data_IF_534045614567
#
_entry.id   IF_534045614567
#
_cell.length_a   1.000
_cell.length_b   1.000
_cell.length_c   1.000
_cell.angle_alpha   90.00
_cell.angle_beta   90.00
_cell.angle_gamma   90.00
#
_symmetry.space_group_name_H-M   'P 1'
#
loop_
_entity.id
_entity.type
_entity.pdbx_description
1 polymer ?
#
# COMPACT_ATOMS: atom_id res chain seq x y z
N UNK A 1 15.98 8.75 -66.37
CA UNK A 1 14.94 7.63 -66.32
C UNK A 1 14.62 6.73 -64.84
N UNK A 2 14.54 7.53 -63.97
CA UNK A 2 13.25 7.34 -63.05
C UNK A 2 12.61 6.35 -62.82
N UNK A 3 12.52 6.25 -61.01
CA UNK A 3 11.82 5.25 -60.29
C UNK A 3 12.72 5.22 -58.70
N UNK A 4 12.80 5.84 -58.22
CA UNK A 4 11.53 6.01 -57.21
C UNK A 4 11.01 5.04 -56.66
N UNK A 5 11.47 4.48 -55.62
CA UNK A 5 10.35 4.12 -54.53
C UNK A 5 11.22 3.99 -52.93
N UNK A 6 11.38 5.19 -52.44
CA UNK A 6 11.58 5.08 -51.02
C UNK A 6 10.12 4.90 -50.41
N UNK A 7 9.92 3.80 -50.05
CA UNK A 7 8.78 3.87 -49.55
C UNK A 7 8.23 2.18 -48.96
N UNK A 8 9.14 1.66 -47.87
CA UNK A 8 7.71 0.97 -46.75
C UNK A 8 8.74 1.12 -45.50
N UNK A 9 8.54 2.42 -44.43
CA UNK A 9 7.88 2.25 -43.51
C UNK A 9 8.26 1.77 -42.36
N UNK A 10 9.20 1.61 -41.53
CA UNK A 10 9.75 1.52 -40.10
C UNK A 10 8.34 1.30 -39.64
N UNK A 11 7.55 -0.30 -39.42
CA UNK A 11 7.29 -0.84 -38.69
C UNK A 11 7.34 -0.61 -37.57
N UNK A 12 6.90 0.30 -37.09
CA UNK A 12 6.64 0.91 -35.73
C UNK A 12 7.29 -0.47 -34.49
N UNK A 13 8.53 -0.51 -34.07
CA UNK A 13 8.80 -0.27 -33.03
C UNK A 13 8.71 0.47 -31.50
N UNK A 14 7.10 0.80 -31.76
CA UNK A 14 6.69 2.02 -30.78
C UNK A 14 5.58 1.08 -29.79
N UNK A 15 5.39 -0.40 -30.15
CA UNK A 15 4.50 -0.90 -28.95
C UNK A 15 5.69 -1.03 -27.60
N UNK A 16 5.96 0.20 -27.00
CA UNK A 16 7.08 -0.09 -25.72
C UNK A 16 5.34 -0.06 -24.53
N UNK A 17 5.29 -1.32 -24.29
CA UNK A 17 4.27 -2.05 -23.53
C UNK A 17 4.85 -1.41 -22.39
N UNK A 18 5.53 -0.58 -21.78
CA UNK A 18 5.36 -0.17 -20.40
C UNK A 18 3.92 0.88 -19.49
N UNK A 19 3.47 -0.54 -19.18
CA UNK A 19 2.01 -0.92 -18.19
C UNK A 19 2.76 0.34 -17.11
N UNK A 20 1.87 1.46 -17.02
CA UNK A 20 2.40 2.50 -16.56
C UNK A 20 0.88 2.06 -15.53
N UNK A 21 0.34 1.19 -15.49
CA UNK A 21 -1.18 1.06 -14.53
C UNK A 21 -0.70 1.65 -13.10
N UNK A 22 0.44 1.78 -12.48
CA UNK A 22 0.30 2.68 -10.87
C UNK A 22 0.97 3.59 -11.17
N UNK A 23 1.36 4.64 -12.68
CA UNK A 23 2.33 5.43 -12.24
C UNK A 23 1.78 6.94 -12.00
N UNK A 24 0.06 6.52 -11.77
CA UNK A 24 -0.35 7.79 -10.96
C UNK A 24 -0.61 8.11 -9.98
N UNK A 25 -0.60 8.95 -8.69
CA UNK A 25 -0.25 8.85 -7.38
C UNK A 25 -1.98 7.90 -6.78
N UNK A 26 -2.70 8.80 -7.69
CA UNK A 26 -4.02 8.36 -7.38
C UNK A 26 -4.30 6.48 -7.45
N UNK A 27 -3.89 5.81 -8.31
CA UNK A 27 -3.80 4.68 -8.30
C UNK A 27 -2.89 3.95 -7.63
N UNK A 28 -1.94 4.59 -6.86
CA UNK A 28 -1.34 4.08 -5.70
C UNK A 28 -2.07 4.27 -4.26
N UNK A 29 -2.10 2.75 -3.53
CA UNK A 29 -2.95 2.45 -2.54
C UNK A 29 -1.41 2.08 -1.04
N UNK A 30 -2.01 2.82 -0.36
CA UNK A 30 -0.74 2.48 0.97
C UNK A 30 -1.94 2.40 2.63
N UNK A 31 -1.08 1.88 2.54
CA UNK A 31 -1.30 1.47 4.42
C UNK A 31 -0.80 2.81 5.73
N UNK A 32 0.38 3.58 5.18
CA UNK A 32 0.77 4.34 6.46
C UNK A 32 0.52 5.92 5.70
N UNK A 33 -0.07 6.69 6.23
CA UNK A 33 -0.21 7.84 5.96
C UNK A 33 0.40 8.98 6.73
N UNK A 34 0.83 10.15 6.11
CA UNK A 34 1.29 11.21 6.92
C UNK A 34 0.78 11.88 7.90
N UNK A 35 -0.84 11.65 7.68
CA UNK A 35 -2.33 12.06 8.64
C UNK A 35 -3.13 11.71 8.62
N UNK A 36 -4.03 11.67 9.59
CA UNK A 36 -5.00 10.76 9.99
C UNK A 36 -5.98 11.05 8.85
N UNK A 37 -6.64 10.28 7.75
CA UNK A 37 -7.48 11.22 6.60
C UNK A 37 -8.99 11.02 7.48
N UNK A 38 -9.67 12.32 7.21
CA UNK A 38 -10.88 12.67 6.94
C UNK A 38 -11.56 11.88 6.95
N UNK A 39 -12.80 11.57 7.56
CA UNK A 39 -13.92 10.51 7.44
C UNK A 39 -13.47 9.01 7.43
N UNK A 40 -12.18 8.69 7.76
CA UNK A 40 -11.69 7.35 7.82
C UNK A 40 -12.26 6.84 9.12
N UNK A 41 -13.38 5.83 8.96
CA UNK A 41 -14.31 4.73 10.00
C UNK A 41 -13.13 3.57 9.90
N UNK A 42 -12.29 3.51 11.46
CA UNK A 42 -11.88 2.75 11.48
C UNK A 42 -11.81 2.75 13.04
N UNK A 43 -11.70 0.82 13.05
CA UNK A 43 -12.13 0.66 14.90
C UNK A 43 -10.77 1.09 15.53
N UNK A 44 -9.44 0.85 14.76
CA UNK A 44 -8.05 1.36 15.34
C UNK A 44 -7.75 1.96 14.30
N UNK A 45 -7.13 2.98 14.97
CA UNK A 45 -5.95 4.45 14.41
C UNK A 45 -4.86 4.44 15.80
N UNK A 46 -3.85 4.14 14.76
CA UNK A 46 -2.28 3.80 15.78
C UNK A 46 -1.19 4.56 14.90
N UNK A 47 -0.84 5.98 15.49
CA UNK A 47 0.75 6.34 15.00
C UNK A 47 2.10 5.48 15.41
N UNK A 48 2.28 5.05 14.41
CA UNK A 48 3.39 3.59 14.11
C UNK A 48 4.77 3.99 13.40
N UNK A 49 5.90 3.37 14.05
CA UNK A 49 7.25 3.12 13.16
C UNK A 49 7.05 1.77 12.76
N UNK A 50 6.75 1.75 11.44
CA UNK A 50 6.82 0.42 10.07
C UNK A 50 8.65 0.22 10.49
N UNK A 51 9.22 -0.80 10.87
CA UNK A 51 10.98 -1.23 10.96
C UNK A 51 10.94 -2.22 9.78
N UNK A 52 9.99 -3.49 9.38
CA UNK A 52 10.58 -4.04 8.74
C UNK A 52 9.36 -4.49 7.72
N UNK A 53 9.82 -5.05 6.58
CA UNK A 53 8.70 -5.97 5.79
C UNK A 53 9.27 -7.67 5.56
N UNK A 54 8.53 -8.36 6.24
CA UNK A 54 8.10 -9.76 6.26
C UNK A 54 7.87 -10.10 5.31
N UNK A 55 7.99 -11.43 4.75
CA UNK A 55 7.62 -12.28 3.53
C UNK A 55 6.07 -12.17 3.69
N UNK A 56 5.90 -12.16 2.52
CA UNK A 56 3.99 -11.95 2.12
C UNK A 56 3.74 -13.69 2.74
N UNK A 57 2.16 -13.42 3.20
CA UNK A 57 1.43 -14.66 3.69
C UNK A 57 0.41 -14.53 2.69
N UNK A 58 -0.22 -15.70 3.27
CA UNK A 58 -1.75 -16.25 2.36
C UNK A 58 -2.67 -15.84 3.76
N UNK A 59 -3.66 -15.41 3.17
CA UNK A 59 -5.11 -15.56 3.33
C UNK A 59 -5.39 -16.73 3.20
N UNK A 60 -6.88 -17.35 4.26
CA UNK A 60 -7.75 -18.38 3.97
C UNK A 60 -8.00 -18.70 2.43
N UNK A 61 -8.12 -17.74 2.05
CA UNK A 61 -8.71 -17.46 0.58
C UNK A 61 -8.09 -17.48 -0.80
N UNK A 62 -6.19 -17.74 0.00
CA UNK A 62 -5.58 -17.97 -1.12
C UNK A 62 -4.93 -16.49 -1.63
N UNK A 63 -5.18 -15.44 -1.23
CA UNK A 63 -5.28 -13.89 -1.40
C UNK A 63 -4.09 -13.34 -0.91
N UNK A 64 -2.85 -13.11 -1.75
CA UNK A 64 -1.80 -12.28 -0.98
C UNK A 64 -1.65 -11.25 -0.35
N UNK A 65 -0.93 -11.51 1.07
CA UNK A 65 -0.91 -10.50 2.09
C UNK A 65 0.40 -9.96 2.63
N UNK A 66 0.41 -8.65 2.81
CA UNK A 66 1.63 -8.30 2.85
C UNK A 66 2.00 -7.89 4.37
N UNK A 67 2.79 -8.43 5.21
CA UNK A 67 3.23 -8.35 6.38
C UNK A 67 4.16 -7.50 6.95
N UNK A 68 4.11 -6.38 8.16
CA UNK A 68 5.06 -5.47 8.06
C UNK A 68 5.26 -5.39 9.94
N UNK A 69 6.59 -5.28 10.41
CA UNK A 69 6.40 -5.30 11.68
C UNK A 69 6.59 -4.18 12.09
N UNK A 70 5.77 -3.19 13.58
CA UNK A 70 5.82 -2.09 13.56
C UNK A 70 5.93 -1.55 14.87
N UNK A 71 6.25 -0.37 15.66
CA UNK A 71 6.24 -0.06 17.07
C UNK A 71 5.20 1.29 16.87
N UNK A 72 4.61 0.60 18.11
CA UNK A 72 3.32 1.65 18.45
C UNK A 72 4.07 2.74 18.99
N UNK A 73 3.77 4.16 18.43
CA UNK A 73 4.50 5.32 19.05
C UNK A 73 2.71 5.70 20.25
N UNK A 74 1.82 5.40 19.68
CA UNK A 74 0.76 6.42 19.98
C UNK A 74 -0.31 5.72 19.29
N UNK A 75 -1.48 5.00 20.43
CA UNK A 75 -3.00 4.83 20.03
C UNK A 75 -3.86 6.32 20.09
N UNK A 76 -4.51 6.23 18.46
CA UNK A 76 -4.86 7.55 17.99
C UNK A 76 -6.49 7.55 18.79
N UNK A 77 -7.31 6.70 18.31
CA UNK A 77 -7.93 5.41 18.23
C UNK A 77 -8.21 4.09 18.83
N UNK A 78 -9.26 3.61 19.59
CA UNK A 78 -9.53 2.53 19.50
C UNK A 78 -8.65 2.21 21.01
N UNK A 79 -8.28 0.44 21.42
CA UNK A 79 -7.75 0.18 22.30
C UNK A 79 -6.91 -1.11 21.95
N UNK A 80 -5.24 -0.90 22.20
CA UNK A 80 -4.51 -2.00 22.10
C UNK A 80 -3.41 -2.11 23.32
N UNK A 81 -3.11 -3.09 23.25
CA UNK A 81 -2.61 -3.32 24.67
C UNK A 81 -0.93 -4.19 24.30
N UNK A 82 -0.65 -3.71 23.40
CA UNK A 82 0.80 -3.90 23.16
C UNK A 82 1.90 -2.48 22.19
N UNK A 83 2.94 -2.36 22.53
CA UNK A 83 4.06 -1.43 21.41
C UNK A 83 4.52 -1.88 20.43
N UNK A 84 4.24 -3.33 20.27
CA UNK A 84 4.57 -3.82 18.56
C UNK A 84 3.40 -4.61 17.94
N UNK A 85 3.12 -4.58 16.96
CA UNK A 85 2.23 -5.24 16.40
C UNK A 85 2.58 -5.63 14.80
N UNK A 86 1.61 -6.43 13.93
CA UNK A 86 1.96 -6.62 12.93
C UNK A 86 0.97 -5.88 12.12
N UNK A 87 1.42 -5.36 11.26
CA UNK A 87 0.24 -4.20 9.99
C UNK A 87 0.55 -5.58 8.93
N UNK A 88 -0.81 -5.62 8.48
CA UNK A 88 -1.45 -6.59 7.49
C UNK A 88 -2.15 -5.91 6.82
N UNK A 89 -2.13 -6.18 4.90
CA UNK A 89 -2.63 -5.64 4.30
C UNK A 89 -3.11 -6.64 3.21
N UNK A 90 -3.63 -6.42 2.05
CA UNK A 90 -3.62 -7.10 0.88
C UNK A 90 -2.95 -7.00 -0.10
N UNK A 91 -2.35 -7.11 -1.10
CA UNK A 91 -1.04 -7.58 -2.07
C UNK A 91 -2.33 -7.26 -3.07
N UNK A 92 -2.10 -6.12 -3.90
CA UNK A 92 -2.73 -5.52 -5.10
C UNK A 92 -1.88 -5.41 -6.06
N UNK A 93 -2.07 -4.97 -7.74
CA UNK A 93 -1.06 -4.54 -8.55
C UNK A 93 -0.60 -3.17 -8.22
N UNK A 94 -1.14 -2.27 -7.39
CA UNK A 94 -0.78 -0.80 -6.85
C UNK A 94 -0.62 -0.61 -5.85
N UNK A 95 -0.73 -1.60 -4.59
CA UNK A 95 -0.36 -1.32 -3.42
C UNK A 95 1.45 -1.05 -2.81
N UNK A 96 1.29 -0.04 -2.46
CA UNK A 96 2.76 0.20 -2.24
C UNK A 96 2.96 0.47 -0.64
N UNK A 97 3.90 -0.68 -0.25
CA UNK A 97 4.42 -0.70 0.90
C UNK A 97 6.12 -0.44 1.21
N UNK A 98 6.19 -0.03 2.89
CA UNK A 98 7.33 0.63 3.02
C UNK A 98 7.71 0.41 4.24
N UNK A 99 8.71 1.11 4.76
CA UNK A 99 9.28 1.16 5.71
C UNK A 99 9.04 2.22 6.13
N UNK A 100 8.58 3.02 7.42
CA UNK A 100 8.39 4.50 7.43
C UNK A 100 7.81 4.93 9.02
N UNK A 101 7.66 5.92 9.19
CA UNK A 101 6.48 6.15 10.43
C UNK A 101 5.62 7.31 9.96
N UNK A 102 4.51 6.87 10.35
CA UNK A 102 2.97 7.70 9.95
C UNK A 102 1.77 7.09 10.78
N UNK A 103 0.57 7.05 10.29
CA UNK A 103 -0.21 6.61 10.92
C UNK A 103 -1.30 5.50 9.94
N UNK A 104 -1.86 4.76 10.83
CA UNK A 104 -2.28 3.27 10.40
C UNK A 104 -3.76 3.63 10.92
N UNK A 105 -4.63 2.98 9.75
CA UNK A 105 -5.80 3.19 10.82
C UNK A 105 -6.06 1.18 9.94
N UNK A 106 -7.48 0.34 10.60
CA UNK A 106 -7.58 -0.96 10.68
C UNK A 106 -8.32 -1.84 11.37
N UNK A 107 -8.64 -2.55 11.12
CA UNK A 107 -9.35 -3.33 12.47
C UNK A 107 -8.31 -4.25 13.20
N UNK A 108 -8.30 -4.62 14.67
CA UNK A 108 -7.11 -5.51 15.09
C UNK A 108 -7.78 -6.94 15.17
N UNK A 109 -7.00 -7.72 15.13
CA UNK A 109 -7.00 -9.33 14.70
C UNK A 109 -5.89 -9.96 16.13
N UNK A 110 -6.29 -11.19 16.50
CA UNK A 110 -5.37 -11.20 17.03
C UNK A 110 -5.12 -13.01 16.65
N UNK A 111 -3.91 -13.32 15.98
CA UNK A 111 -3.44 -14.86 15.46
C UNK A 111 -2.79 -14.75 16.13
N UNK A 112 -2.80 -16.37 16.84
CA UNK A 112 -2.29 -17.33 18.08
C UNK A 112 -0.85 -17.29 17.88
N UNK A 113 -0.39 -17.39 16.54
CA UNK A 113 1.09 -17.93 15.73
C UNK A 113 1.48 -16.35 15.91
N UNK A 114 1.01 -15.30 15.01
CA UNK A 114 1.46 -14.21 14.48
C UNK A 114 1.50 -12.53 16.14
N UNK A 115 0.77 -12.95 16.81
CA UNK A 115 0.46 -12.30 17.97
C UNK A 115 -0.75 -11.13 17.51
N UNK A 116 -0.87 -9.73 17.96
CA UNK A 116 -1.76 -8.50 17.93
C UNK A 116 -1.28 -8.53 16.26
N UNK A 117 -2.35 -8.60 15.61
CA UNK A 117 -2.34 -8.21 14.05
C UNK A 117 -3.39 -6.76 13.67
N UNK A 118 -3.10 -5.94 12.91
CA UNK A 118 -3.92 -4.90 12.51
C UNK A 118 -3.68 -5.03 11.19
N UNK A 119 -5.27 -5.11 10.92
CA UNK A 119 -5.72 -5.71 8.88
C UNK A 119 -5.76 -4.33 8.61
N UNK A 120 -4.91 -3.82 8.02
CA UNK A 120 -5.00 -1.76 7.38
C UNK A 120 -5.95 -1.67 6.28
N UNK A 121 -6.64 -0.78 6.70
CA UNK A 121 -7.45 -0.25 5.17
C UNK A 121 -6.58 0.47 4.38
N UNK A 122 -6.78 0.37 3.30
CA UNK A 122 -6.04 0.85 1.96
C UNK A 122 -6.80 2.11 1.73
N UNK A 123 -6.26 3.11 1.48
CA UNK A 123 -6.07 3.88 0.63
C UNK A 123 -5.35 4.90 -0.33
N UNK A 124 -6.25 5.15 -1.52
CA UNK A 124 -5.68 5.97 -2.38
C UNK A 124 -4.31 7.38 -2.15
N UNK A 125 -3.52 7.28 -2.42
CA UNK A 125 -2.50 8.67 -2.18
C UNK A 125 -2.96 9.61 -2.61
N UNK A 126 -4.02 10.13 -3.20
CA UNK A 126 -4.31 11.33 -3.82
C UNK A 126 -5.17 12.28 -2.70
N UNK A 127 -5.18 11.43 -1.59
CA UNK A 127 -5.55 12.73 0.04
C UNK A 127 -4.27 13.39 0.67
N UNK A 128 -2.89 13.22 -0.23
CA UNK A 128 -1.96 13.69 0.36
C UNK A 128 -1.23 14.91 -0.42
N UNK A 129 -2.02 15.43 -1.68
CA UNK A 129 -1.17 16.36 -2.06
C UNK A 129 -2.05 17.48 -2.62
N UNK A 130 -3.49 17.34 -2.50
CA UNK A 130 -4.54 18.87 -2.90
C UNK A 130 -4.36 19.80 -1.93
N UNK A 131 -3.61 19.78 -1.10
CA UNK A 131 -3.49 21.14 -0.11
C UNK A 131 -1.91 21.83 -0.65
N UNK A 132 -1.23 22.16 -1.80
CA UNK A 132 -0.37 23.01 -1.76
C UNK A 132 -0.47 24.06 -2.42
#
# INVERSE_FOLDING_TARGET
>A
MTRLCALCLIVGCLVFDRAEACAVASSQRGVLFDHIPEGIDAPVIVEVTIVSREADISSPDHTPLAMMSAWVERVVRGTLDSDALKVVTYLSTCTRIGVGHGFVAGTLDHDAQLGPKLIAIQRSHEILTQRR
#
